data_IF_344365172251
#
_entry.id   IF_344365172251
#
_cell.length_a   1.000
_cell.length_b   1.000
_cell.length_c   1.000
_cell.angle_alpha   90.00
_cell.angle_beta   90.00
_cell.angle_gamma   90.00
#
_symmetry.space_group_name_H-M   'P 1'
#
loop_
_entity.id
_entity.type
_entity.pdbx_description
1 polymer ?
#
# COMPACT_ATOMS: atom_id res chain seq x y z
N UNK A 1 -16.84 -14.37 -25.97
CA UNK A 1 -16.30 -12.76 -25.38
C UNK A 1 -15.01 -12.92 -24.87
N UNK A 2 -13.74 -11.98 -25.23
CA UNK A 2 -12.75 -12.16 -24.97
C UNK A 2 -12.27 -11.35 -23.79
N UNK A 3 -12.38 -11.40 -22.63
CA UNK A 3 -12.14 -10.44 -21.68
C UNK A 3 -10.02 -10.42 -22.43
N UNK A 4 -9.87 -8.69 -22.48
CA UNK A 4 -8.56 -9.04 -22.61
C UNK A 4 -8.21 -8.63 -21.23
N UNK A 5 -6.65 -9.57 -20.72
CA UNK A 5 -6.15 -9.31 -19.48
C UNK A 5 -5.88 -7.89 -19.40
N UNK A 6 -6.35 -6.85 -18.66
CA UNK A 6 -5.80 -5.76 -18.65
C UNK A 6 -4.67 -6.14 -17.58
N UNK A 7 -3.46 -5.67 -18.64
CA UNK A 7 -1.79 -5.62 -17.77
C UNK A 7 -1.94 -4.39 -16.53
N UNK A 8 -2.31 -4.58 -15.36
CA UNK A 8 -2.58 -3.35 -14.24
C UNK A 8 -0.81 -3.44 -13.77
N UNK A 9 -0.59 -2.30 -13.58
CA UNK A 9 0.58 -1.88 -12.52
C UNK A 9 0.35 -1.88 -11.19
N UNK A 10 1.50 -2.26 -10.22
CA UNK A 10 1.53 -1.46 -9.00
C UNK A 10 2.59 -1.03 -8.31
N UNK A 11 2.69 0.36 -7.56
CA UNK A 11 3.96 0.78 -6.93
C UNK A 11 3.75 0.59 -5.47
N UNK A 12 4.73 0.34 -4.65
CA UNK A 12 4.56 0.86 -3.15
C UNK A 12 4.29 2.10 -3.17
N UNK A 13 3.53 2.64 -2.32
CA UNK A 13 2.57 4.22 -1.88
C UNK A 13 3.57 4.27 -0.07
N UNK A 14 3.86 5.31 -0.11
CA UNK A 14 3.96 5.31 1.94
C UNK A 14 3.59 6.58 1.93
N UNK A 15 2.39 6.97 2.97
CA UNK A 15 2.48 8.36 2.95
C UNK A 15 2.53 8.73 4.05
N UNK A 16 2.16 10.05 5.04
CA UNK A 16 2.21 10.42 6.43
C UNK A 16 0.83 10.72 6.41
N UNK A 17 0.77 10.38 7.65
CA UNK A 17 -0.91 10.71 8.22
C UNK A 17 -1.35 12.16 7.85
N UNK A 18 -0.23 13.23 7.60
CA UNK A 18 -0.87 14.42 7.03
C UNK A 18 -1.06 14.80 5.27
N UNK A 19 -1.16 13.31 4.65
CA UNK A 19 -1.33 13.14 3.37
C UNK A 19 -0.10 13.71 2.51
N UNK A 20 0.42 13.87 3.16
CA UNK A 20 1.59 13.89 2.26
C UNK A 20 2.62 12.31 1.60
N UNK A 21 2.46 12.42 0.14
CA UNK A 21 3.52 10.86 -0.09
C UNK A 21 5.11 11.24 0.08
N UNK A 22 5.50 10.45 0.82
CA UNK A 22 7.13 10.18 1.77
C UNK A 22 7.89 9.30 0.72
N UNK A 23 7.28 8.50 0.12
CA UNK A 23 7.78 7.70 -0.94
C UNK A 23 7.02 7.16 -2.11
N UNK A 24 6.94 7.06 -3.22
CA UNK A 24 6.49 6.13 -4.30
C UNK A 24 7.85 5.14 -4.87
N UNK A 25 7.40 3.88 -5.00
CA UNK A 25 8.18 3.03 -5.70
C UNK A 25 8.14 2.90 -7.32
N UNK A 26 9.19 2.39 -8.20
CA UNK A 26 9.13 1.99 -9.10
C UNK A 26 7.43 0.82 -9.47
N UNK A 27 7.20 1.01 -10.91
CA UNK A 27 6.50 0.18 -11.28
C UNK A 27 6.38 -1.54 -11.53
N UNK A 28 5.74 -2.02 -10.66
CA UNK A 28 5.62 -3.60 -10.95
C UNK A 28 4.47 -4.08 -11.44
N UNK A 29 4.53 -5.35 -12.50
CA UNK A 29 3.19 -6.19 -12.96
C UNK A 29 2.53 -6.07 -11.88
N UNK A 30 0.91 -6.16 -12.03
CA UNK A 30 0.20 -6.04 -10.86
C UNK A 30 -0.12 -7.61 -10.69
N UNK A 31 0.64 -8.29 -11.23
CA UNK A 31 1.01 -9.71 -10.29
C UNK A 31 1.47 -10.62 -9.23
N UNK A 32 2.32 -9.45 -9.11
CA UNK A 32 3.32 -9.04 -8.07
C UNK A 32 3.04 -9.24 -6.71
N UNK A 33 3.23 -9.99 -5.58
CA UNK A 33 2.78 -9.84 -4.30
C UNK A 33 3.24 -8.73 -3.46
N UNK A 34 2.26 -7.54 -3.21
CA UNK A 34 2.48 -6.37 -2.47
C UNK A 34 3.60 -6.16 -1.00
N UNK A 35 4.11 -7.15 -0.85
CA UNK A 35 5.28 -7.47 0.25
C UNK A 35 6.51 -8.09 -0.43
N UNK A 36 6.04 -8.88 -1.21
CA UNK A 36 7.05 -9.10 -2.14
C UNK A 36 7.89 -8.00 -3.14
N UNK A 37 7.11 -6.96 -3.25
CA UNK A 37 7.78 -5.61 -4.02
C UNK A 37 8.27 -4.75 -2.92
N UNK A 38 7.54 -4.73 -1.97
CA UNK A 38 8.06 -3.61 -0.26
C UNK A 38 9.36 -4.35 -0.33
N UNK A 39 10.13 -5.67 -0.22
CA UNK A 39 11.14 -6.09 -0.14
C UNK A 39 11.93 -6.17 -0.71
N UNK A 40 11.97 -5.67 -2.12
CA UNK A 40 12.97 -5.68 -3.56
C UNK A 40 13.32 -3.84 -3.67
N UNK A 41 12.26 -3.26 -2.89
CA UNK A 41 12.81 -1.90 -2.83
C UNK A 41 13.30 -1.28 -1.42
N UNK A 42 13.27 -2.05 -0.01
CA UNK A 42 13.63 -2.28 0.93
C UNK A 42 14.40 -2.94 1.42
N UNK A 43 15.79 -3.19 1.32
CA UNK A 43 16.15 -4.34 2.23
C UNK A 43 15.76 -4.41 3.57
N UNK A 44 15.23 -5.51 4.48
CA UNK A 44 15.13 -5.34 4.95
C UNK A 44 16.23 -5.47 6.38
N UNK A 45 17.39 -5.69 5.90
CA UNK A 45 19.16 -6.12 6.50
C UNK A 45 19.00 -4.25 7.05
N UNK A 46 18.60 -3.30 6.19
CA UNK A 46 19.14 -1.85 6.69
C UNK A 46 17.38 -1.04 7.23
N UNK A 47 17.97 -0.76 8.47
CA UNK A 47 17.45 -0.15 9.55
C UNK A 47 16.08 1.27 9.07
N UNK A 48 15.66 1.16 8.05
CA UNK A 48 14.32 1.55 7.11
C UNK A 48 13.75 2.74 8.18
N UNK A 49 12.98 1.84 8.90
CA UNK A 49 11.37 2.13 9.78
C UNK A 49 12.16 2.34 11.47
N UNK A 50 13.47 2.15 11.36
CA UNK A 50 13.54 2.30 13.13
C UNK A 50 12.44 3.16 14.12
N UNK A 51 12.26 4.04 13.67
CA UNK A 51 12.04 5.60 14.67
C UNK A 51 10.84 5.72 13.93
N UNK A 52 9.82 4.65 13.39
CA UNK A 52 8.57 4.73 12.55
C UNK A 52 7.61 4.45 13.71
N UNK A 53 6.13 4.97 13.52
CA UNK A 53 5.34 3.66 13.98
C UNK A 53 4.58 3.75 12.08
N UNK A 54 4.40 2.73 12.49
CA UNK A 54 3.69 1.96 10.43
C UNK A 54 2.25 1.49 10.81
N UNK A 55 1.89 2.19 9.59
CA UNK A 55 0.16 1.59 9.41
C UNK A 55 0.24 1.14 8.49
N UNK A 56 -0.06 -1.13 7.97
CA UNK A 56 0.04 -1.52 6.51
C UNK A 56 -1.07 -2.49 7.08
N UNK A 57 -1.18 -3.00 5.52
CA UNK A 57 -2.57 -4.23 5.48
C UNK A 57 -1.82 -5.42 5.81
N UNK A 58 -3.02 -6.14 5.92
CA UNK A 58 -2.87 -7.45 5.77
C UNK A 58 -1.89 -8.06 4.66
N UNK A 59 -1.92 -7.85 3.29
CA UNK A 59 -0.78 -7.94 2.62
C UNK A 59 0.24 -8.00 3.06
N UNK A 60 1.26 -7.35 4.02
CA UNK A 60 2.26 -7.20 5.08
C UNK A 60 2.65 -7.71 5.91
N UNK A 61 1.54 -9.15 6.09
CA UNK A 61 1.97 -9.85 7.49
C UNK A 61 3.40 -10.04 7.20
N UNK A 62 3.90 -10.78 8.25
CA UNK A 62 5.47 -10.98 8.24
C UNK A 62 6.38 -9.71 8.42
N UNK A 63 5.56 -8.58 8.29
CA UNK A 63 6.43 -7.42 8.11
C UNK A 63 7.28 -7.33 9.72
N UNK A 64 6.56 -7.18 10.60
CA UNK A 64 6.88 -6.93 11.90
C UNK A 64 8.15 -8.15 12.44
N UNK A 65 8.42 -9.46 11.70
CA UNK A 65 9.37 -10.34 11.44
C UNK A 65 11.06 -9.95 11.33
N UNK A 66 10.77 -8.90 10.01
CA UNK A 66 12.11 -8.80 9.23
C UNK A 66 12.38 -7.39 9.29
N UNK A 67 11.18 -6.00 9.63
CA UNK A 67 11.60 -4.73 9.58
C UNK A 67 11.82 -4.53 11.44
N UNK A 68 12.30 -3.75 11.65
CA UNK A 68 12.59 -3.16 12.76
C UNK A 68 11.92 -1.78 12.92
N UNK A 69 11.36 -1.40 13.78
CA UNK A 69 10.35 0.07 13.75
C UNK A 69 9.92 0.12 15.46
N UNK A 70 9.31 1.48 15.47
CA UNK A 70 9.10 1.66 16.89
C UNK A 70 7.79 1.10 17.29
N UNK A 71 7.06 1.36 16.21
CA UNK A 71 5.49 0.22 16.65
C UNK A 71 5.05 0.13 14.67
N UNK A 72 4.48 -1.58 14.78
CA UNK A 72 3.80 -1.51 13.71
C UNK A 72 1.95 -1.88 13.98
N UNK A 73 0.93 -1.54 13.10
CA UNK A 73 -0.35 -1.66 13.73
C UNK A 73 -0.77 -2.59 12.06
N UNK A 74 -1.06 -3.21 12.24
CA UNK A 74 -1.39 -4.81 11.31
C UNK A 74 -3.34 -4.83 11.43
N UNK A 75 -3.84 -4.84 11.15
CA UNK A 75 -5.66 -5.39 11.05
C UNK A 75 -5.41 -6.79 11.60
N UNK A 76 -6.23 -7.36 12.41
CA UNK A 76 -6.65 -8.90 13.58
C UNK A 76 -6.92 -8.64 11.88
N UNK A 77 -6.41 -10.39 11.53
CA UNK A 77 -7.08 -11.34 10.55
C UNK A 77 -7.91 -11.85 11.16
N UNK A 78 -8.98 -12.31 10.51
CA UNK A 78 -10.01 -13.45 10.47
C UNK A 78 -9.55 -14.83 10.61
N UNK A 79 -9.59 -15.23 11.67
CA UNK A 79 -9.24 -17.00 11.80
C UNK A 79 -10.06 -17.48 10.48
N UNK A 80 -8.88 -18.52 9.74
CA UNK A 80 -9.73 -19.82 9.05
C UNK A 80 -10.37 -20.97 9.40
N UNK A 81 -11.75 -20.79 8.44
CA UNK A 81 -12.94 -21.99 8.89
C UNK A 81 -12.00 -23.83 9.27
N UNK A 82 -12.44 -24.29 10.23
CA UNK A 82 -11.44 -25.32 10.74
C UNK A 82 -12.88 -26.20 10.79
N UNK A 83 -12.48 -27.34 11.02
CA UNK A 83 -13.73 -28.35 11.71
C UNK A 83 -14.27 -28.15 12.80
N UNK A 84 -13.19 -28.16 13.92
CA UNK A 84 -13.15 -26.93 15.22
C UNK A 84 -13.96 -25.81 15.31
N UNK A 85 -14.40 -24.81 14.46
CA UNK A 85 -14.70 -23.68 14.33
C UNK A 85 -14.84 -23.60 13.24
N UNK A 86 -16.21 -23.67 12.78
CA UNK A 86 -16.55 -23.92 11.39
C UNK A 86 -17.28 -21.98 11.04
N UNK A 87 -16.91 -21.07 12.19
CA UNK A 87 -17.80 -20.42 12.03
C UNK A 87 -17.03 -18.92 13.05
N UNK A 88 -15.43 -19.00 12.51
CA UNK A 88 -14.79 -18.04 13.07
C UNK A 88 -15.22 -16.77 12.82
N UNK A 89 -15.11 -15.61 13.88
CA UNK A 89 -15.28 -14.34 14.22
C UNK A 89 -14.11 -13.80 15.02
N UNK A 90 -14.10 -12.37 14.71
CA UNK A 90 -13.26 -11.78 15.40
C UNK A 90 -13.66 -11.27 16.82
N UNK A 91 -13.13 -11.07 17.87
CA UNK A 91 -13.76 -10.79 19.26
C UNK A 91 -14.23 -9.06 18.85
N UNK A 92 -14.79 -8.80 20.12
CA UNK A 92 -15.47 -7.26 20.19
C UNK A 92 -14.39 -6.19 19.57
N UNK A 93 -13.19 -6.69 20.79
CA UNK A 93 -12.28 -5.75 21.57
C UNK A 93 -10.87 -5.45 19.65
N UNK A 94 -11.05 -6.89 18.53
CA UNK A 94 -10.09 -7.04 17.59
C UNK A 94 -11.52 -6.25 16.58
N UNK A 95 -12.70 -6.16 16.34
CA UNK A 95 -12.70 -5.43 15.13
C UNK A 95 -13.41 -3.65 15.66
N UNK A 96 -13.28 -3.54 17.15
CA UNK A 96 -13.12 -2.27 17.83
C UNK A 96 -11.63 -1.37 16.80
N UNK A 97 -10.53 -2.64 17.55
CA UNK A 97 -9.23 -2.11 16.66
C UNK A 97 -8.88 -2.27 15.50
N UNK A 98 -9.80 -3.05 14.64
CA UNK A 98 -9.41 -3.08 13.24
C UNK A 98 -10.33 -1.84 13.10
N UNK A 99 -11.57 -1.39 13.17
CA UNK A 99 -12.37 -0.13 12.82
C UNK A 99 -11.20 1.05 13.40
N UNK A 100 -10.69 1.25 14.06
CA UNK A 100 -9.90 2.22 14.76
C UNK A 100 -8.22 2.24 13.79
N UNK A 101 -7.99 1.37 13.51
CA UNK A 101 -7.16 1.36 12.30
C UNK A 101 -7.45 1.37 10.94
N UNK A 102 -8.75 1.20 10.82
CA UNK A 102 -9.49 1.25 9.11
C UNK A 102 -9.36 2.94 9.00
N UNK A 103 -9.21 3.85 10.25
CA UNK A 103 -9.53 5.17 9.42
C UNK A 103 -7.68 6.07 9.56
N UNK A 104 -6.99 5.77 9.54
CA UNK A 104 -5.52 5.72 9.35
C UNK A 104 -5.00 5.36 8.17
N UNK A 105 -5.91 3.84 7.35
CA UNK A 105 -5.69 3.47 6.25
C UNK A 105 -6.60 4.37 5.16
N UNK A 106 -7.60 4.70 5.72
CA UNK A 106 -8.34 5.84 4.85
C UNK A 106 -7.64 6.81 4.34
N UNK A 107 -6.74 7.32 4.99
CA UNK A 107 -6.13 8.43 4.60
C UNK A 107 -5.09 7.78 3.51
N UNK A 108 -4.43 6.52 3.26
CA UNK A 108 -3.47 6.29 2.67
C UNK A 108 -4.36 6.14 1.05
N UNK A 109 -5.49 5.60 1.25
CA UNK A 109 -6.68 5.43 -0.19
C UNK A 109 -7.02 6.76 -0.68
N UNK A 110 -7.06 7.89 0.23
CA UNK A 110 -7.49 9.55 -0.39
C UNK A 110 -6.17 9.94 -0.45
N UNK A 111 -4.92 9.56 -0.33
CA UNK A 111 -3.68 10.18 -1.58
C UNK A 111 -3.80 9.02 -2.77
N UNK A 112 -3.81 8.49 -2.17
CA UNK A 112 -4.07 7.03 -3.79
C UNK A 112 -5.23 7.64 -4.69
N UNK A 113 -6.14 7.79 -4.28
CA UNK A 113 -7.66 8.17 -4.87
C UNK A 113 -7.16 9.87 -5.63
N UNK A 114 -6.69 10.86 -4.75
CA UNK A 114 -6.05 12.18 -5.31
C UNK A 114 -4.82 12.18 -6.36
N UNK A 115 -3.78 11.02 -6.34
CA UNK A 115 -3.16 10.91 -7.47
C UNK A 115 -4.03 9.96 -8.76
N UNK A 116 -4.76 9.68 -8.65
CA UNK A 116 -6.02 9.15 -9.75
C UNK A 116 -6.32 10.10 -10.71
N UNK A 117 -7.00 11.43 -9.78
CA UNK A 117 -7.32 12.42 -10.65
C UNK A 117 -6.43 12.84 -11.86
N UNK A 118 -5.01 12.47 -11.99
CA UNK A 118 -4.12 12.62 -13.08
C UNK A 118 -4.44 11.33 -13.68
N UNK A 119 -5.23 11.49 -15.02
CA UNK A 119 -5.94 10.41 -15.88
C UNK A 119 -4.77 9.41 -16.45
N UNK A 120 -3.26 10.28 -16.07
CA UNK A 120 -2.20 9.38 -17.00
C UNK A 120 -1.89 8.65 -15.93
N UNK A 121 -2.72 8.43 -14.86
CA UNK A 121 -2.64 6.34 -13.80
C UNK A 121 -3.26 5.94 -13.77
N UNK A 122 -4.97 6.01 -14.74
CA UNK A 122 -5.84 5.34 -14.34
C UNK A 122 -6.30 4.87 -15.91
N UNK A 123 -5.74 5.49 -16.99
CA UNK A 123 -6.22 5.20 -18.36
C UNK A 123 -4.93 4.11 -19.12
N UNK A 124 -5.73 3.58 -19.99
CA UNK A 124 -4.38 2.66 -20.91
C UNK A 124 -3.36 3.11 -21.42
N UNK A 125 -2.17 3.20 -20.56
CA UNK A 125 -0.94 3.71 -20.83
C UNK A 125 -0.42 2.68 -22.25
N UNK A 126 -0.63 3.69 -23.31
CA UNK A 126 0.11 3.23 -24.84
C UNK A 126 1.68 3.13 -24.47
N UNK A 127 1.96 4.19 -24.08
CA UNK A 127 3.59 4.16 -24.26
C UNK A 127 4.28 3.01 -23.51
N UNK A 128 5.04 2.33 -24.49
CA UNK A 128 6.00 1.35 -24.20
C UNK A 128 7.03 1.24 -23.70
N UNK A 129 7.72 2.99 -23.43
CA UNK A 129 9.74 3.06 -23.39
C UNK A 129 9.65 2.95 -21.75
N UNK A 130 10.68 2.29 -21.47
CA UNK A 130 10.91 1.94 -19.97
C UNK A 130 11.01 3.41 -19.18
N UNK A 131 10.73 3.20 -18.08
CA UNK A 131 10.61 4.58 -16.93
C UNK A 131 9.46 5.66 -17.38
N UNK A 132 8.74 5.38 -18.27
CA UNK A 132 8.14 6.71 -18.30
C UNK A 132 6.91 6.41 -17.58
N UNK A 133 6.35 5.10 -17.42
CA UNK A 133 5.74 4.66 -16.44
C UNK A 133 5.68 5.46 -14.97
N UNK A 134 7.08 5.20 -14.26
CA UNK A 134 7.54 5.64 -13.45
C UNK A 134 7.55 7.09 -12.92
N UNK A 135 7.73 7.87 -14.22
CA UNK A 135 8.25 8.90 -14.42
C UNK A 135 6.43 9.56 -14.18
N UNK A 136 5.83 9.47 -14.64
CA UNK A 136 3.96 9.89 -14.30
C UNK A 136 3.83 9.63 -12.76
N UNK A 137 3.99 8.50 -12.47
CA UNK A 137 3.63 8.08 -11.14
C UNK A 137 4.34 9.17 -9.96
N UNK A 138 5.83 9.58 -10.60
CA UNK A 138 6.38 10.66 -9.40
C UNK A 138 5.72 12.01 -9.81
N UNK A 139 5.67 12.50 -10.93
CA UNK A 139 5.32 13.63 -11.13
C UNK A 139 3.49 13.48 -10.64
N UNK A 140 2.83 12.58 -10.39
CA UNK A 140 1.76 12.83 -9.87
C UNK A 140 1.92 13.32 -8.32
N UNK A 141 2.81 12.03 -7.55
CA UNK A 141 3.11 12.45 -6.49
C UNK A 141 3.49 13.89 -6.22
N UNK A 142 4.05 14.22 -6.95
CA UNK A 142 5.02 15.42 -6.84
C UNK A 142 3.77 17.17 -6.48
N UNK A 143 3.06 16.17 -7.93
CA UNK A 143 1.86 17.48 -7.34
C UNK A 143 0.80 17.32 -6.49
N UNK A 144 0.59 16.13 -6.01
CA UNK A 144 -0.42 15.96 -4.81
C UNK A 144 0.06 16.63 -4.30
N UNK A 145 1.54 16.20 -3.64
CA UNK A 145 2.50 17.18 -2.05
C UNK A 145 2.09 18.14 -2.31
N UNK A 146 2.60 18.76 -3.28
CA UNK A 146 2.38 20.89 -3.95
C UNK A 146 0.63 21.10 -3.43
N UNK A 147 -0.18 20.61 -4.02
CA UNK A 147 -1.61 21.06 -3.23
C UNK A 147 -2.02 20.60 -2.05
N UNK A 148 -1.04 19.93 -2.00
CA UNK A 148 -1.69 19.56 -0.10
C UNK A 148 -0.38 20.56 1.00
N UNK A 149 0.51 21.20 0.36
CA UNK A 149 1.52 22.41 1.16
C UNK A 149 0.78 23.69 0.91
N UNK A 150 -0.41 23.42 -0.44
CA UNK A 150 -0.23 25.49 -0.66
C UNK A 150 -1.80 25.20 -1.19
#
# INVERSE_FOLDING_TARGET
MNFTKQHTIKNTTIASLGHLILYIGVSFPGKNHDYGMFKKEFNPELNWFSNFNIFIDLGYLGFNNEYKTNSVNIPHKKPNKSKHNPNPTLTENQKKENKDMSRERVIVEHVIGGMKRYRCLVDKFRNKKEGVKDLFSFLAAILWNFNMIY
#
